data_IF_767287104355
#
_entry.id   IF_767287104355
#
_cell.length_a   1.000
_cell.length_b   1.000
_cell.length_c   1.000
_cell.angle_alpha   90.00
_cell.angle_beta   90.00
_cell.angle_gamma   90.00
#
_symmetry.space_group_name_H-M   'P 1'
#
loop_
_entity.id
_entity.type
_entity.pdbx_description
1 polymer ?
#
# COMPACT_ATOMS: atom_id res chain seq x y z
N UNK A 1 7.06 33.48 -21.25
CA UNK A 1 6.58 32.09 -20.94
C UNK A 1 6.12 31.25 -22.18
N UNK A 2 6.54 30.47 -22.58
CA UNK A 2 6.03 29.63 -23.59
C UNK A 2 4.75 28.71 -23.09
N UNK A 3 4.46 28.47 -24.22
CA UNK A 3 3.04 27.55 -23.96
C UNK A 3 3.43 26.27 -23.44
N UNK A 4 4.58 25.44 -23.39
CA UNK A 4 5.07 24.28 -23.55
C UNK A 4 5.28 24.47 -21.60
N UNK A 5 5.93 25.66 -21.42
CA UNK A 5 6.12 25.90 -19.66
C UNK A 5 4.78 25.81 -19.15
N UNK A 6 3.69 26.34 -19.62
CA UNK A 6 2.73 26.11 -18.98
C UNK A 6 2.13 24.63 -19.30
N UNK A 7 2.00 24.53 -19.82
CA UNK A 7 1.61 22.48 -20.08
C UNK A 7 2.42 21.68 -18.99
N UNK A 8 3.51 21.74 -18.45
CA UNK A 8 3.95 20.68 -17.71
C UNK A 8 3.92 21.13 -16.47
N UNK A 9 3.75 22.28 -16.03
CA UNK A 9 3.71 23.33 -15.02
C UNK A 9 1.71 22.59 -14.40
N UNK A 10 1.27 22.46 -15.53
CA UNK A 10 -0.64 21.71 -15.21
C UNK A 10 -0.24 20.19 -15.18
N UNK A 11 0.56 19.28 -15.85
CA UNK A 11 0.55 18.12 -15.51
C UNK A 11 1.34 17.62 -14.19
N UNK A 12 2.20 18.67 -13.71
CA UNK A 12 2.88 18.21 -12.87
C UNK A 12 1.76 18.67 -11.69
N UNK A 13 1.31 19.61 -11.68
CA UNK A 13 0.47 19.62 -10.37
C UNK A 13 -0.86 18.71 -10.24
N UNK A 14 -1.17 18.18 -11.41
CA UNK A 14 -2.41 17.02 -11.58
C UNK A 14 -1.76 15.62 -11.27
N UNK A 15 -0.44 15.26 -11.23
CA UNK A 15 0.27 14.50 -10.73
C UNK A 15 0.37 14.52 -9.20
N UNK A 16 1.01 15.86 -8.85
CA UNK A 16 0.94 15.85 -7.62
C UNK A 16 -0.38 15.66 -6.93
N UNK A 17 -1.31 16.75 -6.98
CA UNK A 17 -2.55 16.76 -6.60
C UNK A 17 -3.44 14.99 -5.91
N UNK A 18 -3.01 14.19 -7.39
CA UNK A 18 -2.94 12.71 -7.23
C UNK A 18 -2.44 12.27 -6.34
N UNK A 19 -1.00 12.00 -6.00
CA UNK A 19 -0.22 10.96 -5.91
C UNK A 19 -0.33 11.76 -3.62
N UNK A 20 -0.65 12.96 -3.94
CA UNK A 20 -0.81 13.83 -2.29
C UNK A 20 -2.34 13.56 -1.52
N UNK A 21 -2.79 13.11 -2.23
CA UNK A 21 -4.75 13.08 -1.58
C UNK A 21 -4.58 12.15 -0.45
N UNK A 22 -5.13 12.32 0.78
CA UNK A 22 -4.71 11.68 1.83
C UNK A 22 -3.01 11.60 2.18
N UNK A 23 -2.66 12.27 2.29
CA UNK A 23 -1.12 12.44 2.69
C UNK A 23 -0.75 13.87 3.39
N UNK A 24 -1.29 13.84 4.85
CA UNK A 24 -0.14 14.69 5.37
C UNK A 24 1.00 15.61 5.20
N UNK A 25 1.37 16.08 4.44
CA UNK A 25 2.89 16.69 4.09
C UNK A 25 2.99 17.63 5.06
N UNK A 26 2.04 18.46 5.66
CA UNK A 26 2.26 19.09 7.30
C UNK A 26 3.31 18.50 8.16
N UNK A 27 2.65 16.97 8.38
CA UNK A 27 3.97 15.83 8.95
C UNK A 27 5.38 15.89 8.31
N UNK A 28 4.98 15.68 6.90
CA UNK A 28 6.42 15.52 6.34
C UNK A 28 7.35 16.71 6.74
N UNK A 29 6.53 18.14 6.83
CA UNK A 29 7.41 19.19 6.80
C UNK A 29 7.81 19.09 7.79
N UNK A 30 7.16 19.04 8.99
CA UNK A 30 7.62 18.54 10.87
C UNK A 30 8.28 18.14 11.59
N UNK A 31 8.72 17.05 10.56
CA UNK A 31 9.71 16.22 11.02
C UNK A 31 11.43 16.99 11.84
N UNK A 32 11.88 16.76 12.69
CA UNK A 32 13.17 17.13 12.78
C UNK A 32 14.26 17.31 11.56
N UNK A 33 15.53 18.74 11.79
CA UNK A 33 16.12 18.50 10.27
C UNK A 33 17.15 17.74 10.60
N UNK A 34 17.13 16.74 11.50
CA UNK A 34 18.38 15.51 11.36
C UNK A 34 17.68 14.10 10.00
N UNK A 35 16.10 14.14 11.06
CA UNK A 35 15.51 12.83 9.81
C UNK A 35 15.01 13.66 8.98
N UNK A 36 15.01 15.00 8.44
CA UNK A 36 15.32 15.24 6.72
C UNK A 36 16.19 14.92 5.87
N UNK A 37 17.63 14.85 6.82
CA UNK A 37 18.84 14.55 5.86
C UNK A 37 18.81 13.12 5.74
N UNK A 38 18.49 11.78 6.55
CA UNK A 38 18.20 10.89 6.40
C UNK A 38 16.87 10.08 5.15
N UNK A 39 16.06 10.95 4.77
CA UNK A 39 14.69 11.25 3.66
C UNK A 39 15.38 11.96 2.57
N UNK A 40 16.75 12.29 2.48
CA UNK A 40 17.00 12.96 1.67
C UNK A 40 18.01 11.54 0.31
N UNK A 41 18.34 10.34 1.53
CA UNK A 41 18.48 9.42 0.58
C UNK A 41 17.81 8.44 -0.07
N UNK A 42 16.75 8.18 0.67
CA UNK A 42 15.33 7.76 0.36
C UNK A 42 14.87 8.49 -1.02
N UNK A 43 14.98 10.02 -1.13
CA UNK A 43 14.73 10.42 -2.13
C UNK A 43 15.97 10.17 -3.37
N UNK A 44 16.91 10.08 -2.95
CA UNK A 44 17.87 9.24 -4.04
C UNK A 44 17.72 8.18 -4.74
N UNK A 45 17.20 7.27 -3.52
CA UNK A 45 16.88 5.91 -3.75
C UNK A 45 15.51 5.72 -5.43
N UNK A 46 14.64 6.59 -4.51
CA UNK A 46 13.74 6.81 -5.87
C UNK A 46 13.67 7.46 -6.87
N UNK A 47 14.36 8.34 -7.06
CA UNK A 47 15.45 8.56 -8.41
C UNK A 47 16.09 7.78 -8.97
N UNK A 48 16.81 7.10 -8.45
CA UNK A 48 17.49 5.83 -8.86
C UNK A 48 16.41 4.80 -9.57
N UNK A 49 15.23 4.12 -9.15
CA UNK A 49 14.46 2.79 -8.81
C UNK A 49 13.88 4.06 -10.41
N UNK A 50 13.53 4.43 -10.21
CA UNK A 50 12.49 5.57 -11.57
C UNK A 50 13.50 5.34 -12.53
N UNK A 51 14.81 5.81 -12.71
CA UNK A 51 15.51 6.00 -13.88
C UNK A 51 15.61 4.38 -14.30
N UNK A 52 15.81 3.56 -13.23
CA UNK A 52 16.17 1.86 -13.66
C UNK A 52 14.65 1.48 -14.16
N UNK A 53 13.59 1.59 -13.65
CA UNK A 53 12.79 1.45 -14.32
C UNK A 53 11.61 1.65 -15.67
N UNK A 54 12.23 3.03 -15.79
CA UNK A 54 12.72 3.80 -17.61
C UNK A 54 13.33 2.99 -18.61
N UNK A 55 14.64 2.70 -18.13
CA UNK A 55 15.74 2.22 -18.75
C UNK A 55 15.18 0.41 -19.31
N UNK A 56 14.75 -0.55 -17.84
CA UNK A 56 14.78 -1.93 -17.99
C UNK A 56 13.14 -2.31 -17.86
N UNK A 57 12.16 -1.19 -18.05
CA UNK A 57 10.74 -1.57 -17.97
C UNK A 57 9.85 -1.73 -16.29
N UNK A 58 9.35 -0.96 -15.75
CA UNK A 58 8.19 -1.22 -14.56
C UNK A 58 8.22 -2.64 -14.03
N UNK A 59 7.99 -3.34 -15.14
CA UNK A 59 7.80 -4.93 -14.60
C UNK A 59 9.01 -5.56 -14.03
N UNK A 60 9.92 -5.39 -14.11
CA UNK A 60 11.63 -5.53 -13.79
C UNK A 60 11.90 -4.79 -12.49
N UNK A 61 10.92 -4.26 -11.91
CA UNK A 61 11.94 -2.95 -10.88
C UNK A 61 12.36 -3.97 -9.48
N UNK A 62 11.77 -5.03 -9.39
CA UNK A 62 11.78 -6.01 -8.56
C UNK A 62 13.36 -7.13 -8.83
N UNK A 63 13.95 -6.77 -9.47
CA UNK A 63 15.20 -6.93 -9.99
C UNK A 63 16.42 -5.81 -10.09
N UNK A 64 15.67 -4.30 -9.63
CA UNK A 64 16.62 -3.36 -9.42
C UNK A 64 17.43 -3.87 -8.02
N UNK A 65 18.66 -3.23 -8.53
CA UNK A 65 19.85 -3.31 -7.21
C UNK A 65 19.38 -2.71 -6.15
N UNK A 66 18.71 -1.48 -6.37
CA UNK A 66 18.19 -1.02 -5.14
C UNK A 66 16.90 -1.71 -4.33
N UNK A 67 16.32 -2.70 -5.17
CA UNK A 67 15.15 -3.14 -4.46
C UNK A 67 15.44 -3.91 -3.12
N UNK A 68 16.93 -4.35 -2.76
CA UNK A 68 16.65 -4.81 -1.63
C UNK A 68 17.23 -4.24 -0.30
N UNK A 69 17.25 -2.79 -0.29
CA UNK A 69 17.71 -1.92 0.28
C UNK A 69 16.37 -1.78 1.71
N UNK A 70 15.22 -2.19 1.51
CA UNK A 70 13.84 -1.38 1.93
C UNK A 70 12.90 -2.40 2.21
N UNK A 71 12.35 -2.42 2.98
CA UNK A 71 10.82 -3.65 3.56
C UNK A 71 9.75 -3.03 3.08
N UNK A 72 9.82 -1.50 2.90
CA UNK A 72 8.43 -0.49 2.71
C UNK A 72 8.40 -0.64 1.42
N UNK A 73 9.92 -0.35 0.48
CA UNK A 73 10.28 -0.39 -0.74
C UNK A 73 9.50 -1.55 -1.48
N UNK A 74 10.29 -2.73 -0.97
CA UNK A 74 9.83 -4.01 -1.65
C UNK A 74 8.16 -4.20 -1.91
N UNK A 75 7.67 -3.97 -1.06
CA UNK A 75 5.94 -4.39 -0.95
C UNK A 75 5.55 -3.25 -2.03
N UNK A 76 6.00 -2.25 -2.09
CA UNK A 76 5.59 -1.08 -3.20
C UNK A 76 6.06 -1.44 -4.74
N UNK A 77 7.07 -1.80 -4.67
CA UNK A 77 7.59 -2.35 -5.91
C UNK A 77 7.43 -3.79 -6.58
N UNK A 78 6.54 -4.58 -5.59
CA UNK A 78 5.97 -5.58 -6.30
C UNK A 78 4.77 -5.22 -6.87
N UNK A 79 4.01 -3.92 -5.96
CA UNK A 79 3.07 -3.82 -7.31
C UNK A 79 3.04 -3.22 -8.31
N UNK A 80 4.29 -2.15 -8.19
CA UNK A 80 4.72 -1.58 -9.52
C UNK A 80 5.33 -3.21 -10.57
N UNK A 81 5.47 -3.20 -10.43
CA UNK A 81 6.14 -5.01 -11.50
C UNK A 81 4.74 -5.42 -11.48
N UNK A 82 3.69 -5.92 -10.52
CA UNK A 82 2.45 -6.29 -11.40
C UNK A 82 1.29 -4.89 -12.04
N UNK A 83 2.20 -4.18 -12.32
CA UNK A 83 1.21 -3.01 -12.65
C UNK A 83 -0.59 -2.65 -12.29
N UNK A 84 -0.67 -2.68 -11.18
CA UNK A 84 -1.40 -2.41 -10.23
C UNK A 84 -1.94 -1.04 -10.55
N UNK A 85 -3.35 -0.83 -10.41
CA UNK A 85 -3.85 0.70 -11.02
C UNK A 85 -3.12 1.72 -9.73
N UNK A 86 -3.20 2.64 -9.99
CA UNK A 86 -2.40 4.04 -8.79
C UNK A 86 -3.33 3.94 -7.81
N UNK A 87 -4.93 4.06 -8.19
CA UNK A 87 -5.94 3.84 -7.15
C UNK A 87 -5.74 3.20 -5.96
N UNK A 88 -5.58 1.33 -6.09
CA UNK A 88 -5.42 0.31 -5.29
C UNK A 88 -4.01 0.65 -4.84
N UNK A 89 -2.71 0.85 -5.26
CA UNK A 89 -2.01 1.26 -4.62
C UNK A 89 -2.16 2.64 -3.86
N UNK A 90 -2.74 3.20 -4.10
CA UNK A 90 -3.13 4.45 -2.97
C UNK A 90 -3.76 3.94 -1.84
N UNK A 91 -4.91 3.02 -2.00
CA UNK A 91 -5.61 2.58 -0.57
C UNK A 91 -4.86 1.80 -0.03
N UNK A 92 -3.89 0.59 -0.87
CA UNK A 92 -2.64 0.38 0.59
C UNK A 92 -2.13 1.10 1.07
N UNK A 93 -1.36 1.96 0.24
CA UNK A 93 -0.41 2.90 1.26
C UNK A 93 -1.38 3.93 2.01
N UNK A 94 -2.46 4.19 1.93
CA UNK A 94 -3.01 4.86 3.02
C UNK A 94 -3.36 4.57 4.12
N UNK A 95 -3.82 2.93 4.29
CA UNK A 95 -4.23 2.01 4.99
C UNK A 95 -2.61 1.81 5.99
N UNK A 96 -1.91 2.03 5.38
CA UNK A 96 -0.37 1.83 5.81
C UNK A 96 0.12 3.15 7.01
N UNK A 97 -0.44 4.55 5.95
CA UNK A 97 0.10 5.58 6.68
C UNK A 97 -0.94 5.76 8.17
N UNK A 98 -2.50 4.97 7.82
CA UNK A 98 -3.14 5.10 9.36
C UNK A 98 -2.53 4.58 10.53
N UNK A 99 -1.93 3.09 9.68
CA UNK A 99 -1.16 2.69 10.87
C UNK A 99 0.21 3.43 11.63
N UNK A 100 0.32 4.53 11.24
CA UNK A 100 1.41 5.43 11.78
C UNK A 100 1.14 6.51 11.83
N UNK A 101 -0.09 7.14 12.52
CA UNK A 101 -0.34 8.52 12.41
C UNK A 101 0.01 9.05 13.72
N UNK A 102 0.42 8.11 14.96
CA UNK A 102 1.14 8.33 16.03
C UNK A 102 3.11 8.43 16.32
N UNK A 103 3.16 8.18 14.96
CA UNK A 103 4.66 8.58 14.66
C UNK A 103 4.94 9.29 13.32
N UNK A 104 5.37 10.64 13.52
CA UNK A 104 5.84 11.04 12.72
C UNK A 104 7.16 10.80 11.71
N UNK A 105 8.31 10.15 12.09
CA UNK A 105 9.24 9.83 11.44
C UNK A 105 8.58 8.23 10.72
N UNK A 106 8.22 7.76 11.33
CA UNK A 106 7.98 6.24 10.10
C UNK A 106 6.65 6.56 9.30
N UNK A 107 5.43 7.80 9.57
CA UNK A 107 4.60 8.24 8.66
C UNK A 107 5.62 9.15 7.48
N UNK A 108 6.60 9.96 7.83
CA UNK A 108 7.02 10.56 6.81
C UNK A 108 7.77 9.61 6.05
N UNK A 109 8.87 8.58 6.74
CA UNK A 109 9.61 7.63 5.90
C UNK A 109 8.41 7.14 5.00
N UNK A 110 7.23 6.40 5.36
CA UNK A 110 6.48 5.45 4.26
C UNK A 110 5.79 6.54 3.01
N UNK A 111 5.31 7.62 3.56
CA UNK A 111 4.98 8.81 2.50
C UNK A 111 5.93 8.54 1.63
N UNK A 112 6.79 9.27 1.90
CA UNK A 112 7.83 9.53 0.51
C UNK A 112 8.25 8.48 -0.03
N UNK A 113 8.21 7.11 0.75
CA UNK A 113 8.03 5.72 -0.39
C UNK A 113 7.09 5.68 -1.25
N UNK A 114 5.58 5.13 -0.71
CA UNK A 114 4.46 5.75 -1.47
C UNK A 114 4.36 6.94 -2.14
N UNK A 115 4.39 8.20 -2.18
CA UNK A 115 4.28 9.14 -3.34
C UNK A 115 5.75 8.89 -4.47
N UNK A 116 7.28 8.49 -3.87
CA UNK A 116 7.66 7.74 -4.60
C UNK A 116 6.82 7.17 -5.71
N UNK A 117 6.72 5.99 -4.91
CA UNK A 117 6.58 4.80 -5.67
C UNK A 117 5.40 5.01 -7.20
N UNK A 118 4.45 5.30 -6.22
CA UNK A 118 2.83 5.88 -7.34
C UNK A 118 3.03 6.89 -8.46
N UNK A 119 4.46 8.04 -8.35
CA UNK A 119 5.03 8.36 -9.18
C UNK A 119 5.90 7.62 -10.59
N UNK A 120 6.35 6.93 -9.76
CA UNK A 120 7.12 5.91 -10.90
C UNK A 120 6.18 5.11 -11.53
N UNK A 121 5.15 4.63 -10.75
CA UNK A 121 4.17 3.75 -11.13
C UNK A 121 3.62 4.58 -12.53
N UNK A 122 3.27 5.73 -12.65
CA UNK A 122 2.55 6.87 -13.07
C UNK A 122 3.90 7.52 -14.31
N UNK A 123 5.03 6.69 -14.61
CA UNK A 123 5.93 6.98 -15.49
C UNK A 123 6.62 8.26 -15.40
N UNK A 124 6.40 9.29 -13.84
CA UNK A 124 7.53 10.21 -14.12
C UNK A 124 9.04 9.89 -14.38
N UNK A 125 9.20 10.80 -14.63
CA UNK A 125 11.18 10.47 -14.40
C UNK A 125 11.54 10.94 -13.50
N UNK A 126 12.91 10.16 -13.16
CA UNK A 126 13.29 10.28 -11.65
C UNK A 126 13.72 11.48 -11.59
N UNK A 127 14.52 12.58 -12.06
CA UNK A 127 14.53 13.91 -11.66
C UNK A 127 13.36 14.92 -10.74
N UNK A 128 12.27 14.49 -11.80
CA UNK A 128 11.09 15.19 -11.56
C UNK A 128 10.20 14.71 -9.84
N UNK A 129 10.64 13.23 -9.77
CA UNK A 129 10.34 12.53 -8.61
C UNK A 129 10.86 13.06 -7.58
N UNK A 130 12.31 12.89 -7.72
CA UNK A 130 13.12 13.86 -6.89
C UNK A 130 12.99 15.47 -6.53
N UNK A 131 12.94 15.89 -7.47
CA UNK A 131 12.46 17.49 -7.09
C UNK A 131 11.14 17.97 -6.49
N UNK A 132 10.17 16.78 -6.62
CA UNK A 132 8.49 16.81 -6.39
C UNK A 132 8.85 16.69 -4.94
N UNK A 133 9.56 15.53 -4.27
CA UNK A 133 10.12 15.03 -2.68
C UNK A 133 10.40 16.00 -2.20
N UNK A 134 11.67 16.40 -2.78
CA UNK A 134 12.71 17.27 -2.06
C UNK A 134 11.69 18.21 -1.74
N UNK A 135 10.97 19.05 -2.79
CA UNK A 135 9.98 20.54 -1.99
C UNK A 135 8.96 19.99 -0.69
N UNK A 136 9.01 18.72 -0.78
CA UNK A 136 7.58 18.17 1.32
C UNK A 136 8.72 18.63 2.25
N UNK A 137 9.93 18.68 2.14
CA UNK A 137 10.74 18.59 2.94
C UNK A 137 11.04 20.21 3.38
N UNK A 138 9.97 21.15 2.88
CA UNK A 138 10.09 22.76 3.60
C UNK A 138 10.98 23.66 2.99
N UNK A 139 10.41 24.66 2.78
CA UNK A 139 11.50 25.93 2.29
C UNK A 139 12.53 26.39 3.47
N UNK A 140 12.56 26.13 4.78
CA UNK A 140 13.32 26.17 5.47
C UNK A 140 14.23 25.10 5.64
N UNK A 141 14.21 24.13 5.33
CA UNK A 141 15.09 22.90 4.84
C UNK A 141 16.10 23.29 3.92
N UNK A 142 15.57 23.83 3.07
CA UNK A 142 16.11 23.51 1.30
C UNK A 142 16.78 24.98 1.60
N UNK A 143 16.60 26.17 1.96
CA UNK A 143 17.00 27.17 2.12
C UNK A 143 18.31 27.56 3.05
N UNK A 144 17.82 26.88 4.36
CA UNK A 144 18.64 27.06 5.65
C UNK A 144 19.80 25.58 6.23
N UNK A 145 18.99 24.68 5.35
CA UNK A 145 20.15 23.11 6.12
C UNK A 145 20.48 22.27 5.01
N UNK A 146 20.10 22.46 3.98
CA UNK A 146 20.53 22.09 2.48
C UNK A 146 22.02 21.71 2.18
N UNK A 147 22.74 22.31 2.59
CA UNK A 147 23.94 23.29 2.40
C UNK A 147 24.90 22.37 3.24
N UNK A 148 24.22 22.12 4.56
CA UNK A 148 25.22 21.13 5.35
C UNK A 148 25.29 19.79 4.83
N UNK A 149 24.17 19.53 3.58
CA UNK A 149 24.19 17.83 3.61
C UNK A 149 25.72 17.49 2.74
N UNK A 150 25.94 15.71 2.97
CA UNK A 150 27.34 15.39 3.23
C UNK A 150 28.34 15.89 4.10
N UNK A 151 27.88 17.19 5.13
CA UNK A 151 29.29 17.03 6.46
C UNK A 151 28.99 15.79 7.10
N UNK A 152 29.45 15.54 7.92
CA UNK A 152 29.32 13.90 8.43
C UNK A 152 29.22 14.60 9.91
N UNK A 153 27.58 14.61 10.29
CA UNK A 153 27.09 14.38 11.35
C UNK A 153 27.69 12.89 11.94
N UNK A 154 29.02 13.42 13.25
CA UNK A 154 28.85 11.63 14.19
C UNK A 154 27.85 12.15 15.31
N UNK A 155 26.31 10.95 14.58
CA UNK A 155 25.82 10.76 15.83
C UNK A 155 25.26 9.88 15.39
N UNK A 156 26.18 8.02 15.02
CA UNK A 156 25.62 7.01 14.91
C UNK A 156 24.67 6.77 15.93
N UNK A 157 23.23 6.49 16.08
CA UNK A 157 22.45 5.86 16.65
C UNK A 157 21.42 5.61 15.80
N UNK A 158 21.58 4.11 14.76
CA UNK A 158 20.16 3.06 14.43
C UNK A 158 19.00 3.30 15.61
N UNK A 159 18.52 3.82 16.23
CA UNK A 159 17.57 3.95 16.97
C UNK A 159 17.17 2.43 16.81
N UNK A 160 17.28 1.26 16.83
CA UNK A 160 16.49 0.26 16.75
C UNK A 160 15.08 0.19 17.81
N UNK A 161 14.01 1.09 17.20
CA UNK A 161 12.46 0.96 18.16
C UNK A 161 12.05 -0.22 17.38
N UNK A 162 12.51 -1.98 17.78
CA UNK A 162 11.20 -2.45 17.93
C UNK A 162 10.49 -2.12 18.58
N UNK A 163 9.12 -1.73 18.52
CA UNK A 163 7.54 -1.60 19.02
C UNK A 163 7.48 -3.46 19.05
N UNK A 164 7.34 -4.42 19.99
CA UNK A 164 6.87 -5.32 20.65
C UNK A 164 5.21 -5.48 20.28
N UNK A 165 5.31 -5.84 19.14
CA UNK A 165 3.55 -5.43 19.08
C UNK A 165 3.02 -6.97 19.23
N UNK A 166 2.11 -6.93 20.25
CA UNK A 166 1.26 -8.27 20.52
C UNK A 166 0.70 -8.84 19.43
N UNK A 167 1.38 -10.02 19.31
CA UNK A 167 0.59 -10.36 18.14
C UNK A 167 0.09 -11.99 18.05
N UNK A 168 -0.04 -13.01 19.36
CA UNK A 168 0.65 -14.27 19.03
C UNK A 168 -1.45 -15.07 18.81
N UNK A 169 -1.97 -14.62 19.84
CA UNK A 169 -3.56 -14.75 19.55
C UNK A 169 -4.23 -14.10 18.60
N UNK A 170 -3.49 -13.03 18.61
CA UNK A 170 -4.28 -12.07 17.56
C UNK A 170 -4.45 -12.73 15.81
N UNK A 171 -3.51 -12.78 15.88
CA UNK A 171 -2.47 -13.69 14.18
C UNK A 171 -3.42 -14.67 13.73
N UNK A 172 -4.45 -16.13 14.39
CA UNK A 172 -4.90 -17.25 13.95
C UNK A 172 -6.29 -16.79 13.59
N UNK A 173 -7.34 -16.13 14.27
CA UNK A 173 -8.60 -15.58 13.65
C UNK A 173 -8.27 -14.62 12.29
N UNK A 174 -7.42 -13.78 12.28
CA UNK A 174 -7.13 -12.31 11.17
C UNK A 174 -6.73 -13.63 10.23
N UNK A 175 -5.04 -14.34 10.35
CA UNK A 175 -5.11 -15.53 9.24
C UNK A 175 -5.77 -16.04 8.53
N UNK A 176 -6.63 -16.61 9.27
CA UNK A 176 -7.75 -17.71 8.97
C UNK A 176 -8.53 -17.24 8.23
N UNK A 177 -9.11 -15.98 8.45
CA UNK A 177 -10.58 -15.18 7.77
C UNK A 177 -9.72 -14.58 7.02
N UNK A 178 -8.57 -14.24 6.81
CA UNK A 178 -7.81 -13.71 5.15
C UNK A 178 -7.96 -14.63 3.93
N UNK A 179 -7.20 -15.86 4.54
CA UNK A 179 -6.78 -16.68 3.61
C UNK A 179 -7.98 -17.41 3.40
N UNK A 180 -9.55 -17.49 4.07
CA UNK A 180 -10.72 -17.76 3.56
C UNK A 180 -11.31 -16.54 2.71
N UNK A 181 -11.22 -15.28 2.65
CA UNK A 181 -11.70 -14.65 1.90
C UNK A 181 -10.95 -14.19 0.99
N UNK A 182 -9.59 -14.65 0.60
CA UNK A 182 -8.53 -15.14 -0.90
C UNK A 182 -8.82 -16.32 -1.20
N UNK A 183 -9.20 -16.99 -0.47
CA UNK A 183 -9.82 -18.26 -1.31
C UNK A 183 -11.65 -18.28 -2.07
N UNK A 184 -12.29 -17.51 -1.13
CA UNK A 184 -13.61 -17.03 -1.81
C UNK A 184 -12.86 -15.84 -2.47
N UNK A 185 -12.27 -15.29 -3.02
CA UNK A 185 -12.22 -13.84 -4.56
C UNK A 185 -11.80 -15.15 -5.54
N UNK A 186 -10.35 -16.10 -5.33
CA UNK A 186 -10.47 -17.43 -5.96
C UNK A 186 -11.63 -18.20 -6.69
N UNK A 187 -12.56 -18.41 -5.53
CA UNK A 187 -13.82 -18.94 -6.23
C UNK A 187 -14.76 -18.04 -6.76
N UNK A 188 -14.59 -16.75 -6.48
CA UNK A 188 -15.35 -15.81 -7.50
C UNK A 188 -14.88 -16.35 -9.21
N UNK A 189 -13.61 -15.92 -9.12
CA UNK A 189 -13.05 -16.02 -10.30
C UNK A 189 -13.22 -17.39 -11.13
N UNK A 190 -12.95 -18.48 -10.57
CA UNK A 190 -13.10 -19.82 -10.99
C UNK A 190 -14.82 -20.05 -11.41
N UNK A 191 -15.41 -19.93 -10.38
CA UNK A 191 -16.74 -20.32 -10.15
C UNK A 191 -17.92 -19.58 -10.45
N UNK A 192 -17.46 -18.48 -10.26
CA UNK A 192 -18.31 -17.19 -10.19
C UNK A 192 -19.01 -16.83 -8.73
N UNK A 193 -19.96 -15.91 -8.37
CA UNK A 193 -20.17 -15.04 -7.38
C UNK A 193 -21.34 -16.15 -6.94
N UNK A 194 -22.12 -16.88 -7.22
CA UNK A 194 -23.21 -17.42 -6.70
C UNK A 194 -22.61 -18.55 -6.02
N UNK A 195 -21.26 -19.47 -6.41
CA UNK A 195 -20.73 -20.24 -5.69
C UNK A 195 -20.10 -19.52 -4.28
N UNK A 196 -19.83 -18.29 -4.63
CA UNK A 196 -19.28 -17.71 -2.95
C UNK A 196 -20.45 -17.51 -2.56
N UNK A 197 -21.77 -16.76 -2.46
CA UNK A 197 -22.68 -16.59 -1.99
C UNK A 197 -23.14 -17.72 -1.31
N UNK A 198 -23.39 -19.22 -2.20
CA UNK A 198 -23.58 -20.25 -1.81
C UNK A 198 -22.65 -20.99 -0.66
N UNK A 199 -21.52 -20.82 -0.40
CA UNK A 199 -20.69 -21.06 0.41
C UNK A 199 -20.61 -19.91 2.06
N UNK A 200 -20.92 -18.98 1.54
CA UNK A 200 -21.21 -17.66 2.67
C UNK A 200 -22.27 -17.84 3.26
N UNK A 201 -23.49 -18.35 2.84
CA UNK A 201 -24.76 -18.72 3.05
C UNK A 201 -24.76 -19.95 3.95
N UNK A 202 -24.19 -21.28 3.68
CA UNK A 202 -24.45 -22.03 4.26
C UNK A 202 -23.49 -22.63 4.65
N UNK A 203 -22.20 -22.61 4.61
CA UNK A 203 -20.87 -22.83 5.69
C UNK A 203 -19.96 -22.12 6.17
N UNK A 204 -20.24 -20.79 6.07
CA UNK A 204 -19.36 -19.94 6.84
C UNK A 204 -20.03 -19.88 8.37
N UNK A 205 -19.50 -19.86 9.51
CA UNK A 205 -19.58 -19.44 10.65
C UNK A 205 -19.37 -17.65 11.30
N UNK A 206 -19.04 -17.05 10.20
CA UNK A 206 -18.45 -15.87 10.61
C UNK A 206 -20.24 -15.05 10.13
N UNK A 207 -20.36 -14.42 11.08
CA UNK A 207 -22.00 -13.60 11.01
C UNK A 207 -21.39 -12.37 10.56
N UNK A 208 -20.48 -11.74 11.06
CA UNK A 208 -20.05 -10.67 10.38
C UNK A 208 -19.72 -10.83 8.87
N UNK A 209 -18.70 -11.81 8.23
CA UNK A 209 -18.78 -12.08 6.85
C UNK A 209 -20.21 -11.70 6.13
N UNK A 210 -21.50 -13.11 6.59
CA UNK A 210 -22.11 -13.25 6.18
C UNK A 210 -22.94 -12.14 5.87
N UNK A 211 -23.10 -10.73 6.84
CA UNK A 211 -23.92 -9.50 7.23
C UNK A 211 -22.82 -8.90 5.64
N UNK A 212 -21.72 -8.47 6.27
CA UNK A 212 -20.81 -7.37 5.04
C UNK A 212 -20.97 -7.72 3.83
N UNK A 213 -21.00 -9.24 2.90
CA UNK A 213 -20.98 -9.72 2.25
C UNK A 213 -22.31 -9.32 1.21
N UNK A 214 -23.84 -9.88 2.11
CA UNK A 214 -24.91 -9.37 1.49
C UNK A 214 -25.41 -7.81 1.41
N UNK A 215 -24.85 -7.13 2.61
CA UNK A 215 -24.97 -5.49 2.17
C UNK A 215 -23.89 -5.07 1.14
N UNK A 216 -23.07 -5.62 1.00
CA UNK A 216 -22.11 -5.21 -0.39
C UNK A 216 -22.63 -5.65 -1.71
N UNK A 217 -22.92 -6.74 -1.52
CA UNK A 217 -23.63 -7.43 -2.77
C UNK A 217 -24.72 -6.85 -3.14
N UNK A 218 -25.73 -6.70 -2.33
CA UNK A 218 -26.89 -5.48 -2.97
C UNK A 218 -26.94 -3.96 -3.32
N UNK A 219 -25.67 -3.27 -3.00
CA UNK A 219 -25.44 -2.27 -2.88
C UNK A 219 -25.15 -2.74 -4.66
N UNK A 220 -25.90 -1.26 -5.29
CA UNK A 220 -25.41 -0.95 -7.01
C UNK A 220 -23.84 -1.51 -6.82
N UNK A 221 -23.71 -1.59 -7.97
CA UNK A 221 -22.10 -1.65 -8.55
C UNK A 221 -20.81 -0.34 -8.65
N UNK A 222 -22.33 0.58 -9.03
CA UNK A 222 -21.58 2.30 -9.07
C UNK A 222 -21.16 2.69 -7.84
N UNK A 223 -22.18 2.21 -6.79
CA UNK A 223 -22.01 3.21 -5.28
C UNK A 223 -21.49 1.78 -4.37
N UNK A 224 -20.82 0.52 -4.97
CA UNK A 224 -19.93 -0.37 -3.62
C UNK A 224 -19.17 0.01 -2.92
N UNK A 225 -18.02 0.87 -3.88
CA UNK A 225 -16.26 1.67 -3.75
C UNK A 225 -17.13 2.48 -2.04
N UNK A 226 -18.03 3.59 -2.54
CA UNK A 226 -18.50 4.38 -1.78
C UNK A 226 -18.81 3.79 -0.39
N UNK A 227 -19.71 2.95 -0.22
CA UNK A 227 -20.34 2.16 0.96
C UNK A 227 -19.49 1.59 1.48
N UNK A 228 -18.11 1.08 0.95
CA UNK A 228 -17.12 0.39 1.69
C UNK A 228 -16.28 0.74 2.41
N UNK A 229 -15.97 2.53 1.63
CA UNK A 229 -15.27 3.14 2.36
C UNK A 229 -15.73 4.12 3.57
N UNK A 230 -17.25 4.22 3.69
CA UNK A 230 -18.22 4.82 4.80
C UNK A 230 -18.53 3.49 5.78
N UNK A 231 -18.36 2.17 5.65
CA UNK A 231 -18.48 1.19 6.14
C UNK A 231 -17.00 0.80 7.16
N UNK A 232 -15.54 1.41 6.57
CA UNK A 232 -14.56 0.96 7.20
C UNK A 232 -13.85 2.22 7.94
N UNK A 233 -14.40 3.39 8.09
CA UNK A 233 -14.55 4.49 8.94
C UNK A 233 -14.34 4.35 10.42
N UNK A 234 -15.36 3.51 10.77
CA UNK A 234 -15.41 3.43 12.11
C UNK A 234 -15.57 2.18 12.68
N UNK A 235 -15.13 0.78 12.03
CA UNK A 235 -14.62 -0.43 11.88
C UNK A 235 -13.35 -0.51 12.91
N UNK A 236 -13.68 -1.86 13.48
CA UNK A 236 -12.21 -2.45 14.22
C UNK A 236 -11.70 -3.00 13.03
N UNK A 237 -10.63 -3.28 13.07
CA UNK A 237 -9.48 -3.55 11.83
C UNK A 237 -9.95 -4.99 11.41
N UNK A 238 -10.68 -6.00 12.59
CA UNK A 238 -11.13 -7.44 11.72
C UNK A 238 -12.17 -6.92 10.79
N UNK A 239 -13.11 -6.09 11.07
CA UNK A 239 -13.95 -5.74 10.07
C UNK A 239 -13.88 -5.06 9.07
N UNK A 240 -12.64 -4.11 9.25
CA UNK A 240 -12.21 -3.68 7.94
C UNK A 240 -11.45 -4.59 7.04
N UNK A 241 -10.66 -5.85 7.50
CA UNK A 241 -9.90 -6.80 7.12
C UNK A 241 -11.26 -7.46 6.12
N UNK A 242 -12.14 -7.99 6.91
CA UNK A 242 -13.26 -8.49 6.59
C UNK A 242 -13.89 -7.89 5.32
N UNK A 243 -14.39 -6.81 5.47
CA UNK A 243 -15.04 -5.75 4.56
C UNK A 243 -14.24 -5.50 2.91
N UNK A 244 -12.64 -5.29 3.57
CA UNK A 244 -11.75 -5.41 2.33
C UNK A 244 -11.75 -6.03 1.59
N UNK A 245 -11.65 -7.43 2.29
CA UNK A 245 -11.45 -8.90 1.58
C UNK A 245 -12.48 -9.24 0.68
N UNK A 246 -13.80 -8.73 1.03
CA UNK A 246 -15.66 -8.50 0.54
C UNK A 246 -15.31 -8.10 -0.98
N UNK A 247 -14.60 -7.14 -0.46
CA UNK A 247 -14.79 -5.74 -2.14
C UNK A 247 -13.58 -6.42 -2.83
N UNK A 248 -12.88 -7.31 -2.73
CA UNK A 248 -11.61 -7.81 -3.42
C UNK A 248 -12.66 -8.95 -4.57
N UNK A 249 -13.43 -9.47 -3.46
CA UNK A 249 -13.88 -11.02 -4.52
C UNK A 249 -14.50 -9.72 -5.38
N UNK A 250 -15.64 -9.05 -5.14
CA UNK A 250 -16.55 -8.19 -6.41
C UNK A 250 -15.84 -7.12 -7.39
N UNK A 251 -14.20 -7.06 -6.88
CA UNK A 251 -13.52 -5.93 -7.64
C UNK A 251 -12.54 -7.36 -8.78
N UNK A 252 -13.10 -8.91 -8.77
CA UNK A 252 -12.24 -9.84 -8.73
C UNK A 252 -10.37 -9.41 -9.04
N UNK A 253 -10.25 -8.31 -7.81
CA UNK A 253 -8.95 -8.49 -7.34
C UNK A 253 -8.07 -9.96 -7.90
N UNK A 254 -7.11 -9.51 -8.21
CA UNK A 254 -5.75 -10.70 -8.42
C UNK A 254 -5.52 -10.89 -6.89
N UNK A 255 -4.93 -12.23 -6.46
CA UNK A 255 -4.92 -13.00 -5.26
C UNK A 255 -3.68 -11.86 -4.08
N UNK A 256 -2.37 -11.79 -4.87
CA UNK A 256 -1.53 -10.78 -4.02
C UNK A 256 -1.88 -9.28 -3.65
N UNK A 257 -2.87 -8.67 -4.96
CA UNK A 257 -3.50 -7.23 -4.49
C UNK A 257 -4.39 -7.80 -3.51
N UNK A 258 -5.03 -8.54 -3.30
CA UNK A 258 -6.29 -8.81 -2.30
C UNK A 258 -5.25 -8.95 -1.23
N UNK A 259 -3.92 -9.83 -1.06
CA UNK A 259 -3.22 -9.98 0.43
C UNK A 259 -2.46 -8.70 0.92
N UNK A 260 -2.17 -7.88 -0.24
CA UNK A 260 -1.64 -6.29 0.25
C UNK A 260 -2.65 -5.81 1.37
N UNK A 261 -4.13 -5.80 0.23
CA UNK A 261 -5.06 -5.12 0.55
C UNK A 261 -5.70 -5.52 2.14
N UNK A 262 -5.55 -6.11 2.30
CA UNK A 262 -5.92 -6.88 3.43
C UNK A 262 -4.62 -6.69 4.51
N UNK A 263 -3.67 -7.06 4.49
CA UNK A 263 -2.66 -6.55 5.43
C UNK A 263 -2.47 -5.21 5.92
N UNK A 264 -2.41 -4.14 4.49
CA UNK A 264 -2.35 -2.55 5.39
C UNK A 264 -4.07 -2.10 6.23
N UNK A 265 -5.39 -2.89 5.58
CA UNK A 265 -6.07 -3.00 6.65
C UNK A 265 -5.87 -3.20 8.12
N UNK A 266 -5.19 -4.40 8.43
CA UNK A 266 -4.43 -4.93 10.15
C UNK A 266 -3.05 -3.86 10.72
N UNK A 267 -2.72 -3.48 9.76
CA UNK A 267 -1.48 -2.63 10.13
C UNK A 267 -0.35 -3.40 10.26
N UNK A 268 -0.36 -4.64 9.65
CA UNK A 268 0.69 -5.58 9.75
C UNK A 268 1.64 -4.84 8.82
N UNK A 269 2.63 -4.71 9.47
CA UNK A 269 4.14 -4.16 8.67
C UNK A 269 5.18 -5.06 8.98
N UNK A 270 5.09 -6.17 9.63
CA UNK A 270 6.40 -7.33 9.21
C UNK A 270 5.95 -8.55 9.92
N UNK A 271 6.14 -9.89 9.12
CA UNK A 271 6.57 -11.24 9.17
C UNK A 271 5.13 -11.50 8.60
N UNK A 272 4.14 -11.17 7.91
CA UNK A 272 3.35 -11.84 7.25
C UNK A 272 3.54 -11.85 5.39
N UNK A 273 4.28 -11.24 5.07
CA UNK A 273 4.90 -10.93 3.71
C UNK A 273 5.41 -12.28 3.59
N UNK A 274 4.23 -13.71 3.56
CA UNK A 274 5.21 -15.41 2.98
C UNK A 274 5.18 -14.51 1.36
N UNK A 275 6.54 -15.52 0.82
CA UNK A 275 6.71 -15.53 -0.77
C UNK A 275 5.42 -15.25 -1.24
N UNK A 276 5.58 -14.83 -2.70
CA UNK A 276 3.58 -14.94 -2.92
C UNK A 276 3.70 -16.14 -3.43
N UNK A 277 4.59 -17.08 -3.62
CA UNK A 277 4.18 -19.02 -3.64
C UNK A 277 3.69 -19.29 -2.53
N UNK A 278 4.01 -19.09 -1.28
CA UNK A 278 3.34 -19.96 -0.54
C UNK A 278 2.03 -18.94 -0.09
N UNK A 279 1.51 -17.64 -0.56
CA UNK A 279 0.51 -17.69 -0.43
C UNK A 279 -0.36 -18.37 -1.13
N UNK A 280 -0.02 -17.86 -2.86
CA UNK A 280 -0.62 -18.90 -3.54
C UNK A 280 -1.15 -20.30 -3.08
N UNK A 281 -0.19 -21.13 -2.65
CA UNK A 281 -0.46 -22.57 -2.41
C UNK A 281 -1.22 -22.58 -1.32
N UNK A 282 -1.57 -21.68 -0.42
CA UNK A 282 -2.23 -21.57 0.88
C UNK A 282 -3.64 -21.32 0.48
N UNK A 283 -3.51 -20.59 -0.57
CA UNK A 283 -5.30 -19.65 -1.46
C UNK A 283 -5.47 -21.09 -1.84
N UNK A 284 -5.14 -21.89 -2.85
CA UNK A 284 -5.33 -23.04 -3.58
C UNK A 284 -5.71 -23.56 -2.25
N UNK A 285 -4.99 -24.18 -1.38
CA UNK A 285 -5.48 -25.38 -0.30
C UNK A 285 -6.75 -25.25 -0.09
N UNK A 286 -7.26 -23.89 0.55
CA UNK A 286 -8.07 -23.67 1.28
C UNK A 286 -9.57 -23.32 0.25
N UNK A 287 -9.28 -22.87 -0.95
CA UNK A 287 -10.12 -22.79 -2.24
C UNK A 287 -10.77 -24.52 -2.55
N UNK A 288 -9.89 -25.47 -2.78
CA UNK A 288 -10.19 -26.98 -2.83
C UNK A 288 -10.82 -27.00 -1.79
N UNK A 289 -10.67 -26.96 -0.36
CA UNK A 289 -11.36 -27.24 0.45
C UNK A 289 -12.71 -26.78 1.19
N UNK A 290 -12.62 -25.59 0.50
CA UNK A 290 -13.91 -25.06 0.30
C UNK A 290 -15.14 -25.37 -1.11
N UNK A 291 -14.62 -25.81 -1.79
CA UNK A 291 -14.84 -26.59 -2.99
C UNK A 291 -15.64 -27.54 -2.91
N UNK A 292 -15.32 -28.21 -2.29
CA UNK A 292 -15.40 -29.77 -1.67
C UNK A 292 -17.32 -29.75 -1.05
N UNK A 293 -17.13 -28.65 -0.39
CA UNK A 293 -18.45 -28.34 0.54
C UNK A 293 -19.37 -28.15 -0.79
N UNK A 294 -19.41 -27.56 -1.35
CA UNK A 294 -20.16 -26.84 -2.41
C UNK A 294 -20.87 -28.23 -3.38
#
# INVERSE_FOLDING_TARGET
MSTTERGTNTLDRKIWKTVTKGIDIEKIRNVPVAEKFIIVEYLKHMRGEADWAIEHGQENINQSPNYIMGNSYRLMAAMIARQYPVEDMQAVSWNYLDNFKYSETYYTKFSIVALGTLMIRMGVPGDTIFHMLLGTLGDDFLTKNLKYYGYVQALETEAKFATAIKYKDYELKYRKMKYDLMALNLMNQEDGIDAVENYIINHSKDDDLKLFFQLIKRTDPAFRKWQVLQLIQDEKDYNQMVITGIMSIFLERDLMLSHYMMNSAIGKYSNFDRRPEKVEAEVRARYEAMKAML
#
